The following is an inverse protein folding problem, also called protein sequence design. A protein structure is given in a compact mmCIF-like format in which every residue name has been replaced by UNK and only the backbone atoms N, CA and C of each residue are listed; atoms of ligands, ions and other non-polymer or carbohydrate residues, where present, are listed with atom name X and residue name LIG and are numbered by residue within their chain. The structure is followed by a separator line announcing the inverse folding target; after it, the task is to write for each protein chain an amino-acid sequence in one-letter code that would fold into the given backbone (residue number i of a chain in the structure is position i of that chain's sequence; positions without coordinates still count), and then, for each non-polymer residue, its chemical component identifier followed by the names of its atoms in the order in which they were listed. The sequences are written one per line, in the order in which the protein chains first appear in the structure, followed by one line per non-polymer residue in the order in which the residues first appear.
data_IF_302843251808
#
_entry.id   IF_302843251808
#
_cell.length_a   1.000
_cell.length_b   1.000
_cell.length_c   1.000
_cell.angle_alpha   90.00
_cell.angle_beta   90.00
_cell.angle_gamma   90.00
#
_symmetry.space_group_name_H-M   'P 1'
#
loop_
_entity.id
_entity.type
_entity.pdbx_description
1 polymer ?
#
# COMPACT_ATOMS: atom_id res chain seq x y z
N UNK A 1 30.41 -15.70 -41.64
CA UNK A 1 31.61 -15.73 -41.50
C UNK A 1 31.99 -14.92 -40.06
N UNK A 2 32.09 -16.42 -39.15
CA UNK A 2 32.75 -15.69 -38.07
C UNK A 2 32.11 -14.62 -37.25
N UNK A 3 31.49 -14.54 -36.37
CA UNK A 3 31.89 -14.91 -34.96
C UNK A 3 30.98 -16.04 -33.83
N UNK A 4 31.67 -17.45 -34.26
CA UNK A 4 31.28 -18.31 -33.44
C UNK A 4 32.11 -18.32 -31.86
N UNK A 5 31.34 -18.64 -31.06
CA UNK A 5 31.87 -19.05 -29.52
C UNK A 5 31.79 -18.11 -28.35
N UNK A 6 30.32 -17.78 -27.91
CA UNK A 6 30.28 -17.84 -26.57
C UNK A 6 29.94 -19.08 -25.69
N UNK A 7 30.74 -19.50 -25.11
CA UNK A 7 30.30 -20.81 -24.14
C UNK A 7 28.96 -21.53 -23.49
N UNK A 8 28.77 -23.06 -23.61
CA UNK A 8 27.72 -23.50 -23.16
C UNK A 8 27.53 -23.45 -21.39
N UNK A 9 27.90 -22.20 -21.22
CA UNK A 9 27.46 -22.00 -19.48
C UNK A 9 26.58 -20.95 -19.28
N UNK A 10 25.79 -20.62 -20.50
CA UNK A 10 24.37 -19.61 -20.16
C UNK A 10 23.39 -20.53 -19.74
N UNK A 11 22.88 -21.92 -19.81
CA UNK A 11 22.09 -22.39 -19.00
C UNK A 11 21.86 -22.63 -17.76
N UNK A 12 22.88 -22.42 -16.83
CA UNK A 12 22.70 -22.50 -15.70
C UNK A 12 22.39 -21.54 -14.82
N UNK A 13 22.64 -19.97 -15.73
CA UNK A 13 21.83 -18.55 -14.93
C UNK A 13 20.16 -18.70 -14.90
N UNK A 14 19.62 -19.26 -15.68
CA UNK A 14 17.93 -19.12 -15.76
C UNK A 14 17.38 -19.72 -14.79
N UNK A 15 17.95 -20.92 -13.95
CA UNK A 15 17.54 -21.59 -12.91
C UNK A 15 17.66 -20.95 -11.17
N UNK A 16 19.19 -20.18 -11.35
CA UNK A 16 19.32 -19.52 -10.03
C UNK A 16 18.80 -18.23 -9.81
N UNK A 17 18.19 -17.48 -11.03
CA UNK A 17 17.16 -16.54 -10.96
C UNK A 17 15.76 -16.67 -10.41
N UNK A 18 14.90 -18.07 -11.09
CA UNK A 18 14.15 -18.33 -10.52
C UNK A 18 13.80 -18.55 -8.63
N UNK A 19 14.64 -19.21 -8.46
CA UNK A 19 15.40 -19.34 -7.17
C UNK A 19 15.15 -18.27 -5.98
N UNK A 20 15.69 -17.30 -6.90
CA UNK A 20 15.94 -15.91 -6.17
C UNK A 20 14.17 -15.07 -6.26
N UNK A 21 14.21 -15.24 -6.91
CA UNK A 21 12.72 -14.70 -7.17
C UNK A 21 11.15 -15.41 -6.28
N UNK A 22 11.50 -16.73 -6.05
CA UNK A 22 10.71 -17.11 -5.11
C UNK A 22 10.53 -16.82 -3.77
N UNK A 23 12.36 -16.94 -3.31
CA UNK A 23 12.63 -17.23 -1.72
C UNK A 23 12.74 -15.82 -1.18
N UNK A 24 13.14 -14.46 -2.24
CA UNK A 24 12.34 -13.26 -2.16
C UNK A 24 11.09 -12.58 -1.73
N UNK A 25 10.44 -13.37 -2.35
CA UNK A 25 8.82 -12.66 -3.08
C UNK A 25 8.19 -13.46 -1.78
N UNK A 26 7.93 -13.36 0.00
CA UNK A 26 7.11 -13.94 0.17
C UNK A 26 5.48 -13.18 -0.63
N UNK A 27 4.96 -13.78 -1.23
CA UNK A 27 3.43 -13.54 -1.52
C UNK A 27 3.05 -12.67 0.02
N UNK A 28 2.55 -11.58 -0.38
CA UNK A 28 2.64 -10.75 1.01
C UNK A 28 1.29 -11.33 1.60
N UNK A 29 1.53 -11.57 2.62
CA UNK A 29 -0.07 -12.16 3.23
C UNK A 29 -0.93 -10.75 3.52
N UNK A 30 -1.90 -10.94 2.65
CA UNK A 30 -2.72 -9.41 2.60
C UNK A 30 -3.77 -9.53 3.34
N UNK A 31 -3.42 -9.44 4.77
CA UNK A 31 -4.52 -9.06 6.01
C UNK A 31 -5.23 -7.96 5.00
N UNK A 32 -6.65 -8.10 4.77
CA UNK A 32 -7.37 -7.27 4.60
C UNK A 32 -7.70 -6.05 6.12
N UNK A 33 -6.62 -5.20 5.85
CA UNK A 33 -6.52 -4.04 6.48
C UNK A 33 -7.55 -3.39 6.06
N UNK A 34 -9.29 -3.45 6.56
CA UNK A 34 -10.38 -2.64 6.94
C UNK A 34 -9.79 -0.99 6.11
N UNK A 35 -10.32 -0.42 5.38
CA UNK A 35 -10.36 0.72 5.16
C UNK A 35 -10.56 1.54 6.15
N UNK A 36 -10.25 2.24 7.28
CA UNK A 36 -10.51 2.97 7.57
C UNK A 36 -9.97 3.87 8.15
N UNK A 37 -9.10 4.48 7.39
CA UNK A 37 -7.90 5.61 7.33
C UNK A 37 -8.26 7.04 7.11
N UNK A 38 -9.52 7.20 7.64
CA UNK A 38 -10.18 8.73 7.33
C UNK A 38 -11.48 9.06 8.73
N UNK A 39 -10.89 8.70 9.83
CA UNK A 39 -11.67 9.81 10.70
C UNK A 39 -10.24 10.02 11.58
N UNK A 40 -10.45 11.58 11.49
CA UNK A 40 -9.75 12.49 12.66
C UNK A 40 -9.73 11.86 14.25
N UNK A 41 -9.02 11.33 15.03
CA UNK A 41 -9.06 11.61 16.42
C UNK A 41 -9.10 12.02 16.73
N UNK A 42 -9.25 13.65 16.46
CA UNK A 42 -9.09 14.87 17.25
C UNK A 42 -10.39 16.08 16.68
N UNK A 43 -11.71 15.98 17.41
CA UNK A 43 -11.91 17.28 16.74
C UNK A 43 -11.57 18.73 17.51
N UNK A 44 -11.94 19.41 15.85
CA UNK A 44 -11.32 20.75 16.12
C UNK A 44 -12.70 21.70 17.24
N UNK A 45 -11.90 22.23 18.46
CA UNK A 45 -12.59 22.60 19.26
C UNK A 45 -12.85 24.46 18.80
N UNK A 46 -14.16 24.34 18.71
CA UNK A 46 -14.75 25.59 18.10
C UNK A 46 -14.80 26.91 19.34
N UNK A 47 -13.72 27.76 18.15
CA UNK A 47 -13.72 29.28 18.95
C UNK A 47 -15.62 29.86 18.97
N UNK A 48 -15.34 31.43 19.61
CA UNK A 48 -16.21 32.40 19.66
C UNK A 48 -18.20 31.98 19.89
N UNK A 49 -17.74 32.39 21.55
CA UNK A 49 -19.24 33.22 22.04
C UNK A 49 -19.47 34.36 21.19
N UNK A 50 -21.26 34.18 20.98
CA UNK A 50 -21.81 35.17 20.31
C UNK A 50 -21.77 36.70 20.77
N UNK A 51 -21.71 38.02 21.05
CA UNK A 51 -22.05 38.81 21.64
C UNK A 51 -23.63 39.35 21.04
N UNK A 52 -24.69 39.73 22.01
CA UNK A 52 -25.58 40.22 21.80
C UNK A 52 -26.15 40.78 20.40
N UNK A 53 -27.56 40.82 20.30
CA UNK A 53 -28.29 41.94 19.53
C UNK A 53 -28.77 41.88 17.90
N UNK A 54 -30.65 41.09 17.88
CA UNK A 54 -30.78 41.88 16.63
C UNK A 54 -31.43 40.68 16.24
N UNK A 55 -33.33 41.67 16.37
CA UNK A 55 -34.55 41.41 15.76
C UNK A 55 -35.04 39.78 15.55
N UNK A 56 -35.63 39.21 15.99
CA UNK A 56 -37.12 38.27 15.74
C UNK A 56 -37.51 38.48 14.54
N UNK A 57 -37.18 37.32 13.97
CA UNK A 57 -37.96 36.91 12.65
C UNK A 57 -38.56 35.74 12.78
N UNK A 58 -40.16 35.73 13.19
CA UNK A 58 -40.56 34.16 13.69
C UNK A 58 -40.57 33.58 12.13
N UNK A 59 -39.97 32.07 11.90
CA UNK A 59 -40.25 31.51 11.12
C UNK A 59 -41.63 30.94 10.87
N UNK A 60 -42.54 30.75 10.21
CA UNK A 60 -43.81 29.56 10.30
C UNK A 60 -43.74 28.32 10.47
N UNK A 61 -44.22 27.56 10.05
CA UNK A 61 -44.33 26.18 9.98
C UNK A 61 -43.79 24.80 8.73
N UNK A 62 -42.41 25.15 8.83
CA UNK A 62 -42.13 24.60 7.14
C UNK A 62 -40.65 25.01 7.56
N UNK A 63 -39.78 25.20 8.71
CA UNK A 63 -38.75 25.83 8.87
C UNK A 63 -37.67 23.85 8.50
N UNK A 64 -38.63 23.02 8.56
CA UNK A 64 -37.78 21.87 8.88
C UNK A 64 -37.20 21.02 7.40
N UNK A 65 -37.78 21.13 6.42
CA UNK A 65 -37.72 20.72 4.89
C UNK A 65 -36.79 21.51 4.66
N UNK A 66 -36.79 23.11 4.72
CA UNK A 66 -35.77 24.41 4.47
C UNK A 66 -34.27 23.97 5.07
N UNK A 67 -34.23 23.81 6.24
CA UNK A 67 -33.02 23.21 6.96
C UNK A 67 -32.60 22.05 6.38
N UNK A 68 -32.83 20.85 6.15
CA UNK A 68 -32.30 19.42 5.47
C UNK A 68 -31.99 19.43 3.82
N UNK A 69 -32.55 20.71 3.36
CA UNK A 69 -32.13 20.43 1.76
C UNK A 69 -31.01 21.58 1.82
N UNK A 70 -31.06 22.78 3.11
CA UNK A 70 -29.39 23.47 3.41
C UNK A 70 -28.20 22.48 3.53
N UNK A 71 -28.68 21.88 4.39
CA UNK A 71 -28.01 20.65 4.88
C UNK A 71 -27.27 19.52 4.06
N UNK A 72 -28.41 19.21 3.51
CA UNK A 72 -28.02 18.37 1.57
C UNK A 72 -26.98 19.00 1.07
N UNK A 73 -26.89 20.16 0.47
CA UNK A 73 -26.60 21.05 -0.54
C UNK A 73 -24.93 21.67 0.22
N UNK A 74 -25.12 21.46 1.89
CA UNK A 74 -23.90 21.60 2.66
C UNK A 74 -23.21 20.36 2.63
N UNK A 75 -23.73 19.24 2.26
CA UNK A 75 -23.24 17.53 2.28
C UNK A 75 -22.63 17.85 0.90
N UNK A 76 -23.44 18.36 0.05
CA UNK A 76 -23.08 18.19 -1.34
C UNK A 76 -21.16 19.01 -1.45
N UNK A 77 -21.53 20.23 -1.08
CA UNK A 77 -20.69 21.16 -1.02
C UNK A 77 -19.27 20.50 -0.80
N UNK A 78 -19.02 19.82 0.85
CA UNK A 78 -17.83 19.04 1.56
C UNK A 78 -17.84 18.10 1.29
N UNK A 79 -18.80 16.88 0.29
CA UNK A 79 -18.06 16.10 -0.48
C UNK A 79 -17.14 16.39 -2.09
N UNK A 80 -17.90 17.30 -2.67
CA UNK A 80 -17.49 17.80 -3.72
C UNK A 80 -16.21 18.80 -3.67
N UNK A 81 -15.96 19.17 -2.24
CA UNK A 81 -14.32 19.64 -1.79
C UNK A 81 -13.54 19.06 -1.69
N UNK A 82 -13.69 17.32 -0.87
CA UNK A 82 -13.36 16.41 -0.65
C UNK A 82 -12.49 15.18 -1.69
N UNK A 83 -13.55 15.59 -2.79
CA UNK A 83 -13.40 14.45 -4.14
C UNK A 83 -12.38 15.16 -5.06
N UNK A 84 -12.49 16.49 -5.40
CA UNK A 84 -12.05 17.40 -6.23
C UNK A 84 -10.20 17.22 -5.78
N UNK A 85 -9.41 16.86 -7.02
CA UNK A 85 -7.94 16.86 -6.63
C UNK A 85 -7.40 18.15 -6.76
N UNK A 86 -6.86 18.55 -6.00
CA UNK A 86 -5.63 20.14 -6.14
C UNK A 86 -4.58 19.62 -6.74
N UNK A 87 -4.61 20.06 -8.14
CA UNK A 87 -3.22 19.76 -9.26
C UNK A 87 -2.79 20.77 -8.64
N UNK A 88 -1.91 21.85 -7.85
CA UNK A 88 -1.42 22.64 -7.53
C UNK A 88 -0.52 22.68 -6.15
N UNK A 89 -1.59 21.25 -5.40
CA UNK A 89 -1.07 21.02 -4.17
C UNK A 89 0.53 19.95 -3.98
N UNK A 90 1.30 20.06 -5.51
CA UNK A 90 2.56 19.42 -5.69
C UNK A 90 3.68 20.50 -4.79
N UNK A 91 3.66 21.61 -4.39
CA UNK A 91 4.40 22.57 -3.76
C UNK A 91 4.26 21.57 -2.43
N UNK A 92 5.53 21.45 -1.79
CA UNK A 92 5.59 20.48 -0.71
C UNK A 92 4.63 22.09 0.45
N UNK A 93 4.03 21.25 1.09
CA UNK A 93 3.39 21.85 2.47
C UNK A 93 4.33 22.30 3.60
N UNK A 94 5.16 23.30 3.36
CA UNK A 94 6.03 23.75 4.32
C UNK A 94 5.23 24.34 5.70
N UNK A 95 5.17 22.81 6.42
CA UNK A 95 4.87 23.24 7.71
C UNK A 95 5.90 23.82 7.91
N UNK A 96 5.03 24.81 9.07
CA UNK A 96 6.11 25.75 9.78
C UNK A 96 7.26 25.44 10.58
N UNK A 97 8.70 25.26 10.66
CA UNK A 97 9.59 24.66 11.21
C UNK A 97 9.51 24.60 12.63
N UNK A 98 8.75 25.99 13.55
CA UNK A 98 8.43 25.67 15.03
C UNK A 98 6.88 24.36 15.18
N UNK A 99 6.07 24.54 14.32
CA UNK A 99 4.92 23.58 14.17
C UNK A 99 5.47 22.05 14.39
N UNK A 100 5.69 22.02 13.31
CA UNK A 100 6.80 20.95 13.13
C UNK A 100 7.45 20.03 14.46
N UNK A 101 8.53 21.02 14.92
CA UNK A 101 8.74 20.99 16.34
C UNK A 101 7.75 20.86 17.34
N UNK A 102 6.90 21.64 17.49
CA UNK A 102 6.03 21.25 19.21
C UNK A 102 5.18 19.77 18.81
N UNK A 103 4.55 19.48 17.05
CA UNK A 103 4.11 18.44 17.47
C UNK A 103 5.32 17.51 17.55
N UNK A 104 6.20 17.24 16.49
CA UNK A 104 7.19 16.07 17.19
C UNK A 104 6.98 15.62 18.66
N UNK A 105 7.38 16.89 19.35
CA UNK A 105 7.54 17.05 20.89
C UNK A 105 6.49 16.25 21.66
N UNK A 106 5.11 16.76 21.42
CA UNK A 106 3.71 16.21 21.61
C UNK A 106 3.64 15.11 21.54
N UNK A 107 3.87 14.41 19.80
CA UNK A 107 3.97 13.36 19.71
C UNK A 107 4.52 11.95 20.67
N UNK A 108 5.95 12.81 20.43
CA UNK A 108 7.23 11.91 21.35
C UNK A 108 6.38 11.74 22.87
N UNK A 109 5.39 12.50 23.62
CA UNK A 109 5.38 12.57 24.97
C UNK A 109 4.03 11.99 24.98
N UNK A 110 3.32 11.60 23.84
CA UNK A 110 2.31 10.69 23.97
C UNK A 110 2.59 9.45 23.35
N UNK A 111 3.40 8.90 23.03
CA UNK A 111 4.09 7.67 22.74
C UNK A 111 4.85 7.04 23.80
N UNK A 112 5.20 8.35 24.68
CA UNK A 112 5.96 7.51 26.06
C UNK A 112 4.80 7.56 27.23
N UNK A 113 4.19 7.87 27.40
CA UNK A 113 2.96 7.65 27.99
C UNK A 113 2.17 6.34 27.58
N UNK A 114 1.95 5.98 25.76
CA UNK A 114 1.89 4.39 25.60
C UNK A 114 2.56 3.32 25.90
N UNK A 115 3.51 4.04 25.52
CA UNK A 115 4.99 2.69 25.64
C UNK A 115 4.78 1.94 27.11
N UNK A 116 4.20 2.88 27.66
CA UNK A 116 4.39 2.32 29.07
C UNK A 116 3.01 1.40 29.44
N UNK A 117 1.85 1.41 29.07
CA UNK A 117 0.88 0.99 29.04
C UNK A 117 0.13 -0.29 27.64
N UNK A 118 1.23 -0.32 26.98
CA UNK A 118 1.52 -1.48 25.58
C UNK A 118 2.92 -2.49 26.19
N UNK A 119 2.29 -4.06 26.21
CA UNK A 119 3.15 -4.60 26.38
C UNK A 119 4.53 -4.83 25.11
N UNK A 120 5.86 -4.55 25.95
CA UNK A 120 7.08 -4.30 24.98
C UNK A 120 6.92 -5.24 24.12
N UNK A 121 6.82 -4.96 22.65
CA UNK A 121 7.13 -6.04 21.77
C UNK A 121 8.90 -6.15 21.68
N UNK A 122 9.20 -6.93 22.27
CA UNK A 122 10.72 -6.93 22.35
C UNK A 122 10.76 -8.07 20.70
N UNK A 123 11.81 -7.85 19.64
CA UNK A 123 12.13 -8.67 18.76
C UNK A 123 11.79 -9.86 18.86
N UNK A 124 10.67 -10.48 18.30
CA UNK A 124 10.74 -12.08 18.70
C UNK A 124 11.74 -13.05 18.62
N UNK A 125 12.36 -13.49 19.61
CA UNK A 125 13.30 -14.68 19.12
C UNK A 125 13.20 -15.57 17.99
N UNK A 126 13.86 -16.34 17.51
CA UNK A 126 13.69 -17.47 16.13
C UNK A 126 13.05 -18.43 16.96
N UNK A 127 12.09 -19.41 16.07
CA UNK A 127 11.43 -20.13 17.06
C UNK A 127 12.39 -21.56 17.05
N UNK A 128 12.88 -22.27 18.02
CA UNK A 128 13.10 -23.19 18.42
C UNK A 128 12.58 -24.14 17.27
N UNK A 129 13.53 -25.03 16.00
CA UNK A 129 12.92 -26.14 15.28
C UNK A 129 12.92 -27.60 15.80
N UNK A 130 14.19 -27.69 16.58
CA UNK A 130 14.66 -29.30 16.99
C UNK A 130 15.79 -28.60 17.79
N UNK A 131 15.78 -29.39 19.12
CA UNK A 131 16.45 -29.63 20.04
C UNK A 131 17.62 -30.36 19.77
N UNK A 132 18.04 -31.46 18.87
CA UNK A 132 18.89 -32.06 18.15
C UNK A 132 19.37 -31.90 16.83
N UNK A 133 19.93 -30.56 16.55
CA UNK A 133 20.33 -29.82 15.50
C UNK A 133 21.41 -31.31 14.52
N UNK A 134 22.18 -31.67 15.37
CA UNK A 134 23.11 -32.38 14.50
C UNK A 134 22.54 -33.78 14.13
N UNK A 135 21.28 -34.56 14.76
CA UNK A 135 20.65 -35.63 14.16
C UNK A 135 20.15 -34.95 12.77
N UNK A 136 19.09 -33.96 13.07
CA UNK A 136 18.33 -32.80 12.23
C UNK A 136 19.41 -33.48 10.77
N UNK A 137 20.05 -32.64 11.39
CA UNK A 137 21.24 -31.90 9.89
C UNK A 137 21.89 -33.61 9.35
N UNK A 138 21.99 -34.43 9.40
CA UNK A 138 22.62 -36.26 9.19
C UNK A 138 21.49 -36.67 9.54
N UNK A 139 20.24 -36.23 8.94
CA UNK A 139 19.00 -37.26 8.49
C UNK A 139 19.21 -37.47 6.79
N UNK A 140 18.05 -38.21 6.28
CA UNK A 140 18.36 -38.03 5.22
C UNK A 140 18.09 -36.90 3.90
N UNK A 141 18.52 -36.63 2.63
CA UNK A 141 18.55 -35.44 2.32
C UNK A 141 16.92 -35.14 1.61
N UNK A 142 16.39 -34.33 0.81
CA UNK A 142 15.41 -34.47 -0.01
C UNK A 142 15.55 -35.39 -1.09
N UNK A 143 14.74 -36.35 -1.32
CA UNK A 143 14.86 -37.03 -2.87
C UNK A 143 15.24 -36.77 -3.84
N UNK A 144 16.37 -36.54 -4.86
CA UNK A 144 16.42 -35.76 -6.23
C UNK A 144 15.21 -35.78 -7.06
N UNK A 145 14.08 -36.92 -6.59
CA UNK A 145 13.17 -37.12 -7.80
C UNK A 145 12.21 -35.67 -7.25
N UNK A 146 11.90 -35.20 -5.99
CA UNK A 146 11.46 -34.42 -5.91
C UNK A 146 11.74 -32.96 -6.12
N UNK A 147 13.06 -32.66 -6.36
CA UNK A 147 13.58 -31.51 -7.02
C UNK A 147 13.64 -31.45 -8.45
N UNK A 148 13.67 -32.73 -8.76
CA UNK A 148 13.63 -32.38 -10.52
C UNK A 148 11.99 -32.20 -11.00
N UNK A 149 11.13 -33.00 -10.17
CA UNK A 149 9.55 -32.35 -10.05
C UNK A 149 9.35 -31.61 -10.06
N UNK A 150 9.91 -29.99 -8.79
CA UNK A 150 9.75 -29.09 -8.66
C UNK A 150 10.39 -28.65 -9.77
N UNK A 151 11.83 -28.54 -10.29
CA UNK A 151 12.00 -27.96 -11.56
C UNK A 151 11.00 -27.88 -12.94
N UNK A 152 11.12 -28.93 -13.02
CA UNK A 152 9.70 -29.29 -14.29
C UNK A 152 8.60 -28.64 -14.06
N UNK A 153 7.80 -28.64 -12.39
CA UNK A 153 6.50 -27.53 -12.45
C UNK A 153 6.85 -25.84 -12.39
N UNK A 154 8.23 -25.32 -12.52
CA UNK A 154 8.81 -23.94 -12.02
C UNK A 154 9.03 -23.53 -13.58
N UNK A 155 9.65 -24.75 -14.52
CA UNK A 155 9.76 -24.40 -15.86
C UNK A 155 8.00 -24.46 -17.05
N UNK A 156 7.16 -25.25 -16.24
CA UNK A 156 5.97 -25.33 -16.87
C UNK A 156 5.36 -24.02 -16.37
N UNK A 157 5.23 -23.10 -15.12
CA UNK A 157 5.00 -22.47 -14.71
C UNK A 157 5.15 -20.57 -15.41
N UNK A 158 6.71 -20.71 -15.41
CA UNK A 158 7.54 -19.73 -16.49
C UNK A 158 6.95 -19.85 -17.89
N UNK A 159 7.02 -20.81 -18.57
CA UNK A 159 6.45 -20.94 -19.55
C UNK A 159 4.53 -20.83 -20.07
N UNK A 160 4.46 -20.98 -18.83
CA UNK A 160 2.82 -20.11 -19.35
C UNK A 160 2.68 -18.63 -18.52
N UNK A 161 3.64 -18.18 -17.85
CA UNK A 161 3.20 -16.72 -17.68
C UNK A 161 3.87 -16.04 -19.17
N UNK A 162 5.23 -16.72 -19.57
CA UNK A 162 5.49 -16.21 -20.67
C UNK A 162 3.88 -15.74 -22.31
N UNK A 163 3.08 -16.39 -21.91
CA UNK A 163 1.96 -16.36 -23.20
C UNK A 163 1.07 -15.19 -22.53
N UNK A 164 1.23 -14.57 -21.36
CA UNK A 164 0.65 -13.53 -20.71
C UNK A 164 1.25 -12.17 -21.56
N UNK A 165 0.58 -11.95 -23.27
CA UNK A 165 1.02 -10.98 -23.79
C UNK A 165 -0.16 -10.47 -25.14
N UNK A 166 0.30 -9.12 -25.59
CA UNK A 166 -1.28 -9.38 -26.35
C UNK A 166 -0.66 -9.31 -27.58
N UNK A 167 -1.48 -10.12 -28.17
CA UNK A 167 -1.29 -10.64 -29.72
C UNK A 167 -2.11 -9.33 -30.62
N UNK A 168 -0.87 -9.07 -31.23
CA UNK A 168 -1.32 -7.75 -32.44
C UNK A 168 -2.28 -8.41 -33.20
N UNK A 169 -3.25 -8.06 -33.50
CA UNK A 169 -4.30 -8.20 -34.70
C UNK A 169 -4.30 -7.73 -35.91
N UNK A 170 -3.76 -6.25 -35.64
CA UNK A 170 -4.11 -4.64 -36.51
C UNK A 170 -2.88 -3.85 -36.49
N UNK A 171 -2.20 -3.24 -36.93
CA UNK A 171 -1.65 -1.74 -36.77
C UNK A 171 -2.59 -0.54 -36.02
N UNK A 172 -2.13 -0.45 -35.04
CA UNK A 172 -2.31 0.71 -34.20
C UNK A 172 -2.46 1.78 -34.62
N UNK A 173 -1.03 1.96 -35.56
CA UNK A 173 -0.48 3.33 -36.17
C UNK A 173 -0.29 3.08 -37.37
N UNK A 174 -1.32 3.90 -38.41
CA UNK A 174 -1.26 4.39 -39.91
C UNK A 174 -0.48 5.07 -40.01
N UNK A 175 0.40 5.22 -41.16
CA UNK A 175 1.00 6.50 -41.74
C UNK A 175 0.21 6.99 -42.79
N UNK A 176 -0.01 8.24 -43.39
CA UNK A 176 -0.64 8.71 -44.07
C UNK A 176 0.04 9.17 -45.05
N UNK A 177 0.44 8.88 -46.45
CA UNK A 177 1.12 9.65 -47.58
C UNK A 177 0.29 10.23 -48.13
N UNK A 178 0.48 11.44 -48.51
CA UNK A 178 -0.28 12.48 -49.13
C UNK A 178 0.38 11.92 -51.24
N UNK A 179 -0.82 11.56 -51.64
CA UNK A 179 -0.28 11.51 -52.83
C UNK A 179 0.42 12.54 -54.19
#
# INVERSE_FOLDING_TARGET
LAVSRLNPICESWTILEVEYLIVYYPFGHISPQTVHEREPLISPNPPSKPLNGGTSWNPGPGSSALSNEQALLSSILTKTAQNIIDVSAADAIMVEPHEYMDRARQYSAKLTVLSTSLPQNKALALPSLTSQPHQVLASDLVPYSDVQQVSKIAAYAYSAISQIKVDAKEDLVVQFAIP
#
